data_IF_197551006307
#
_entry.id   IF_197551006307
#
_cell.length_a   1.000
_cell.length_b   1.000
_cell.length_c   1.000
_cell.angle_alpha   90.00
_cell.angle_beta   90.00
_cell.angle_gamma   90.00
#
_symmetry.space_group_name_H-M   'P 1'
#
loop_
_entity.id
_entity.type
_entity.pdbx_description
1 polymer ?
#
# COMPACT_ATOMS: atom_id res chain seq x y z
N UNK A 1 -17.99 -34.64 -42.21
CA UNK A 1 -16.67 -34.49 -41.21
C UNK A 1 -16.72 -33.64 -40.59
N UNK A 2 -17.51 -33.90 -39.37
CA UNK A 2 -17.90 -33.10 -37.84
C UNK A 2 -17.21 -33.35 -36.96
N UNK A 3 -16.29 -34.36 -36.77
CA UNK A 3 -15.90 -34.45 -35.18
C UNK A 3 -14.24 -34.21 -35.19
N UNK A 4 -14.04 -33.52 -36.93
CA UNK A 4 -12.39 -32.62 -36.30
C UNK A 4 -12.31 -31.60 -35.91
N UNK A 5 -13.51 -30.61 -35.97
CA UNK A 5 -13.87 -29.05 -35.58
C UNK A 5 -14.12 -29.41 -34.07
N UNK A 6 -14.60 -30.08 -33.30
CA UNK A 6 -14.81 -30.02 -31.64
C UNK A 6 -13.57 -31.05 -31.10
N UNK A 7 -12.72 -31.50 -31.63
CA UNK A 7 -11.90 -31.78 -31.15
C UNK A 7 -10.60 -30.83 -30.99
N UNK A 8 -10.78 -29.60 -32.22
CA UNK A 8 -9.69 -28.95 -32.09
C UNK A 8 -10.43 -27.86 -30.83
N UNK A 9 -11.26 -27.51 -30.96
CA UNK A 9 -11.97 -26.60 -29.79
C UNK A 9 -11.54 -27.12 -28.82
N UNK A 10 -11.95 -28.29 -28.29
CA UNK A 10 -11.52 -28.81 -27.13
C UNK A 10 -10.05 -29.18 -26.65
N UNK A 11 -9.29 -29.45 -28.20
CA UNK A 11 -7.68 -29.50 -27.67
C UNK A 11 -6.86 -27.80 -27.25
N UNK A 12 -7.88 -26.96 -27.96
CA UNK A 12 -7.73 -25.22 -27.68
C UNK A 12 -8.03 -24.85 -26.20
N UNK A 13 -9.18 -25.42 -26.03
CA UNK A 13 -9.42 -25.05 -24.63
C UNK A 13 -8.36 -25.76 -23.35
N UNK A 14 -8.25 -26.63 -23.77
CA UNK A 14 -6.76 -27.55 -23.04
C UNK A 14 -6.08 -27.23 -23.02
N UNK A 15 -5.27 -26.53 -24.57
CA UNK A 15 -3.80 -25.80 -24.26
C UNK A 15 -4.13 -24.37 -23.97
N UNK A 16 -5.41 -23.93 -23.99
CA UNK A 16 -5.25 -22.36 -22.78
C UNK A 16 -5.75 -22.20 -21.85
N UNK A 17 -6.29 -23.91 -21.20
CA UNK A 17 -6.11 -23.77 -20.05
C UNK A 17 -4.60 -24.70 -19.39
N UNK A 18 -4.01 -25.23 -20.30
CA UNK A 18 -2.74 -24.97 -19.41
C UNK A 18 -1.92 -24.56 -19.32
N UNK A 19 -2.20 -23.18 -20.19
CA UNK A 19 -0.97 -22.41 -20.24
C UNK A 19 -1.92 -21.51 -19.21
N UNK A 20 -2.72 -20.66 -19.10
CA UNK A 20 -3.40 -20.45 -17.78
C UNK A 20 -2.81 -20.81 -16.29
N UNK A 21 -2.86 -22.36 -16.49
CA UNK A 21 -2.12 -23.15 -15.05
C UNK A 21 -1.08 -22.37 -15.24
N UNK A 22 0.01 -22.81 -16.49
CA UNK A 22 1.79 -22.32 -16.28
C UNK A 22 2.06 -20.66 -16.04
N UNK A 23 1.26 -19.89 -16.48
CA UNK A 23 1.22 -18.44 -16.03
C UNK A 23 0.96 -17.98 -14.34
N UNK A 24 -0.07 -18.74 -14.09
CA UNK A 24 -0.10 -18.36 -12.25
C UNK A 24 0.64 -19.25 -11.49
N UNK A 25 1.39 -20.27 -12.31
CA UNK A 25 2.40 -21.21 -11.17
C UNK A 25 4.36 -20.47 -11.27
N UNK A 26 4.20 -19.96 -12.95
CA UNK A 26 5.03 -18.87 -13.23
C UNK A 26 5.57 -17.51 -12.21
N UNK A 27 6.77 -17.56 -11.56
CA UNK A 27 7.18 -16.45 -11.07
C UNK A 27 7.32 -15.63 -11.50
N UNK A 28 6.23 -14.09 -11.60
CA UNK A 28 6.52 -12.63 -12.18
C UNK A 28 8.09 -12.14 -11.73
N UNK A 29 7.82 -11.36 -12.23
CA UNK A 29 9.24 -10.82 -12.18
C UNK A 29 8.99 -9.97 -10.68
N UNK A 30 9.98 -10.12 -9.87
CA UNK A 30 10.13 -9.39 -8.95
C UNK A 30 10.16 -7.68 -8.96
N UNK A 31 8.63 -7.03 -8.00
CA UNK A 31 8.62 -5.92 -7.90
C UNK A 31 9.68 -4.94 -7.03
N UNK A 32 10.44 -5.77 -6.46
CA UNK A 32 11.42 -5.33 -5.60
C UNK A 32 12.54 -6.00 -5.18
N UNK A 33 13.72 -5.32 -4.93
CA UNK A 33 15.05 -6.28 -4.45
C UNK A 33 14.85 -6.93 -3.49
N UNK A 34 14.85 -7.90 -2.85
CA UNK A 34 14.68 -8.53 -1.52
C UNK A 34 15.68 -8.14 -0.82
N UNK A 35 15.37 -7.22 0.56
CA UNK A 35 16.25 -6.91 1.42
C UNK A 35 17.01 -8.03 2.49
N UNK A 36 18.19 -7.72 2.52
CA UNK A 36 18.65 -8.16 3.77
C UNK A 36 18.11 -8.07 5.24
N UNK A 37 18.28 -8.99 5.71
CA UNK A 37 17.37 -8.52 7.80
C UNK A 37 17.94 -7.47 8.31
N UNK A 38 19.38 -7.35 8.04
CA UNK A 38 19.91 -5.66 8.97
C UNK A 38 19.48 -4.65 7.98
N UNK A 39 19.10 -5.05 6.68
CA UNK A 39 18.42 -3.70 5.85
C UNK A 39 17.56 -3.21 6.28
N UNK A 40 16.26 -4.47 6.62
CA UNK A 40 14.96 -4.22 7.05
C UNK A 40 15.11 -4.11 7.96
N UNK A 41 15.74 -4.02 8.95
CA UNK A 41 16.46 -3.57 10.95
C UNK A 41 16.31 -1.85 10.46
N UNK A 42 17.63 -1.34 9.84
CA UNK A 42 17.53 -0.23 9.48
C UNK A 42 16.62 0.84 8.91
N UNK A 43 16.16 0.13 7.58
CA UNK A 43 14.87 1.07 7.13
C UNK A 43 13.73 1.10 7.82
N UNK A 44 13.44 -0.30 8.84
CA UNK A 44 12.33 0.58 9.98
C UNK A 44 12.68 1.10 10.87
N UNK A 45 13.24 1.28 11.44
CA UNK A 45 14.24 2.57 12.21
C UNK A 45 14.09 3.60 11.37
N UNK A 46 14.48 3.80 10.41
CA UNK A 46 14.07 5.57 9.86
C UNK A 46 12.93 5.49 9.82
N UNK A 47 11.90 4.55 8.92
CA UNK A 47 10.35 4.84 8.97
C UNK A 47 10.00 5.49 10.05
N UNK A 48 10.32 5.09 11.28
CA UNK A 48 10.18 5.38 12.73
C UNK A 48 9.98 6.52 13.38
N UNK A 49 11.26 6.62 12.67
CA UNK A 49 12.12 8.19 13.30
C UNK A 49 11.31 8.88 12.49
N UNK A 50 11.33 9.11 11.24
CA UNK A 50 10.68 9.76 10.19
C UNK A 50 8.78 9.96 10.73
N UNK A 51 8.60 9.03 11.05
CA UNK A 51 6.65 9.04 11.80
C UNK A 51 6.75 10.14 13.17
N UNK A 52 7.48 9.48 13.81
CA UNK A 52 8.33 10.45 15.23
C UNK A 52 8.43 11.83 14.55
N UNK A 53 8.96 12.26 13.85
CA UNK A 53 9.05 13.50 13.50
C UNK A 53 8.20 14.33 13.05
N UNK A 54 7.54 13.65 12.42
CA UNK A 54 5.89 14.22 11.99
C UNK A 54 5.01 14.14 13.29
N UNK A 55 5.01 13.50 14.20
CA UNK A 55 4.33 13.96 15.25
C UNK A 55 4.54 14.71 16.19
N UNK A 56 6.05 15.04 16.29
CA UNK A 56 6.47 15.97 16.76
C UNK A 56 6.15 17.41 16.34
N UNK A 57 6.18 17.46 15.21
CA UNK A 57 5.70 18.74 14.01
C UNK A 57 4.18 18.99 14.34
N UNK A 58 3.25 17.70 14.57
CA UNK A 58 1.62 18.32 14.81
C UNK A 58 1.44 18.78 16.43
N UNK A 59 2.45 18.00 17.12
CA UNK A 59 2.25 18.81 18.23
C UNK A 59 2.88 20.17 18.66
N UNK A 60 3.74 20.51 17.62
CA UNK A 60 4.32 21.82 17.64
C UNK A 60 2.92 22.86 17.24
N UNK A 61 2.55 22.42 16.19
CA UNK A 61 1.47 23.17 15.53
C UNK A 61 0.47 23.29 16.00
N UNK A 62 0.05 22.68 16.90
CA UNK A 62 -1.73 22.01 17.94
C UNK A 62 -1.22 23.31 19.00
N UNK A 63 0.62 23.34 19.66
CA UNK A 63 0.36 24.03 20.18
C UNK A 63 0.40 25.68 20.21
N UNK A 64 0.84 25.81 18.79
CA UNK A 64 1.01 26.90 18.34
C UNK A 64 -0.63 27.58 18.35
N UNK A 65 -1.63 27.01 17.38
CA UNK A 65 -2.95 27.39 17.37
C UNK A 65 -4.03 27.27 18.62
N UNK A 66 -2.92 26.95 20.37
CA UNK A 66 -3.71 27.39 20.95
C UNK A 66 -3.75 28.60 21.43
N UNK A 67 -2.47 29.25 20.75
CA UNK A 67 -1.65 30.26 21.72
C UNK A 67 -2.43 31.43 20.96
N UNK A 68 -3.36 31.37 19.76
CA UNK A 68 -3.61 32.89 19.44
C UNK A 68 -4.58 33.02 18.97
N UNK A 69 -5.56 32.75 20.51
CA UNK A 69 -7.15 33.06 20.96
C UNK A 69 -6.87 33.99 21.75
N UNK A 70 -6.08 34.99 22.05
CA UNK A 70 -6.24 36.26 22.96
C UNK A 70 -5.01 37.65 22.55
N UNK A 71 -5.66 38.76 22.43
CA UNK A 71 -4.83 39.75 21.90
C UNK A 71 -3.99 40.08 20.53
N UNK A 72 -5.11 40.95 20.12
CA UNK A 72 -4.73 42.45 19.83
C UNK A 72 -5.62 43.26 18.74
N UNK A 73 -6.42 43.85 19.41
CA UNK A 73 -7.04 45.29 18.65
C UNK A 73 -6.39 46.34 18.19
N UNK A 74 -6.81 45.87 16.81
CA UNK A 74 -6.55 47.75 16.08
C UNK A 74 -4.70 48.19 15.73
N UNK A 75 -4.73 47.89 14.85
CA UNK A 75 -3.86 49.16 13.95
C UNK A 75 -4.00 49.12 12.17
N UNK A 76 -4.42 50.04 11.76
CA UNK A 76 -4.31 50.11 10.04
C UNK A 76 -2.77 50.73 9.62
N UNK A 77 -2.07 50.04 8.65
CA UNK A 77 -1.28 50.13 8.22
C UNK A 77 -0.31 48.92 7.15
N UNK A 78 -0.14 48.62 5.90
CA UNK A 78 0.70 48.17 5.48
C UNK A 78 0.11 46.57 5.28
N UNK A 79 -0.23 46.77 3.34
CA UNK A 79 -1.03 45.66 2.62
C UNK A 79 0.49 45.38 1.81
N UNK A 80 0.95 44.45 2.64
CA UNK A 80 2.34 43.59 1.88
C UNK A 80 1.53 41.93 1.84
N UNK A 81 1.33 41.70 1.41
CA UNK A 81 0.84 40.05 0.74
C UNK A 81 1.36 39.09 1.30
N UNK A 82 0.22 38.27 2.23
CA UNK A 82 1.15 37.02 2.74
C UNK A 82 0.37 35.92 1.34
N UNK A 83 1.29 35.45 0.50
CA UNK A 83 1.00 34.33 -0.49
C UNK A 83 1.53 33.19 0.04
N UNK A 84 1.24 31.94 0.45
CA UNK A 84 1.72 30.92 0.87
C UNK A 84 1.40 30.65 1.89
N UNK A 85 0.44 29.53 2.04
CA UNK A 85 0.38 28.78 3.61
C UNK A 85 1.62 28.24 4.05
N UNK A 86 1.31 28.09 5.30
CA UNK A 86 1.88 27.03 6.54
C UNK A 86 2.46 26.24 5.63
N UNK A 87 4.32 25.80 5.93
CA UNK A 87 4.36 24.65 5.32
C UNK A 87 3.78 23.55 6.28
N UNK A 88 2.89 22.70 6.01
CA UNK A 88 2.43 21.45 6.06
C UNK A 88 3.42 20.73 6.39
N UNK A 89 3.88 20.26 7.17
CA UNK A 89 5.09 18.99 7.49
C UNK A 89 4.78 17.50 7.01
N UNK A 90 5.41 17.58 5.90
CA UNK A 90 5.77 16.51 4.89
C UNK A 90 6.79 15.48 5.25
N UNK A 91 6.23 14.18 5.53
CA UNK A 91 7.55 13.00 5.36
C UNK A 91 7.01 12.41 3.97
N UNK A 92 8.48 11.86 3.67
CA UNK A 92 9.22 11.40 2.17
C UNK A 92 9.09 10.13 2.93
N UNK A 93 8.92 8.81 2.69
CA UNK A 93 9.24 7.37 2.81
C UNK A 93 9.38 6.76 1.50
N UNK A 94 10.56 6.22 1.11
CA UNK A 94 10.39 5.25 0.05
C UNK A 94 10.33 3.74 -0.01
N UNK A 95 10.26 3.12 -0.97
CA UNK A 95 9.72 1.71 -0.66
C UNK A 95 10.31 1.14 0.05
N UNK A 96 11.52 1.07 0.07
CA UNK A 96 12.29 0.17 0.88
C UNK A 96 12.26 0.38 2.52
N UNK A 97 11.45 1.26 3.40
CA UNK A 97 11.47 1.58 4.58
C UNK A 97 10.33 1.27 4.76
N UNK A 98 9.26 1.41 3.93
CA UNK A 98 7.88 0.82 3.91
C UNK A 98 7.67 -0.64 3.89
N UNK A 99 8.52 -1.01 2.60
CA UNK A 99 8.28 -2.11 2.44
C UNK A 99 8.93 -3.30 3.66
N UNK A 100 10.21 -2.50 4.92
CA UNK A 100 10.70 -2.80 5.87
C UNK A 100 9.60 -2.90 7.17
N UNK A 101 8.53 -1.60 6.96
CA UNK A 101 7.90 -1.45 8.02
C UNK A 101 7.09 -2.52 8.28
N UNK A 102 6.23 -3.00 6.98
CA UNK A 102 5.03 -4.11 6.88
C UNK A 102 5.64 -5.29 7.38
N UNK A 103 7.03 -5.56 6.87
CA UNK A 103 7.76 -6.78 7.24
C UNK A 103 8.28 -7.41 8.70
N UNK A 104 8.65 -6.09 9.34
CA UNK A 104 8.77 -5.95 10.99
C UNK A 104 7.37 -6.61 11.38
N UNK A 105 6.07 -5.66 10.94
CA UNK A 105 4.64 -5.97 11.57
C UNK A 105 4.41 -7.56 11.14
N UNK A 106 5.10 -7.82 10.03
CA UNK A 106 4.33 -9.29 9.97
C UNK A 106 5.15 -10.44 10.26
N UNK A 107 6.56 -10.19 10.49
CA UNK A 107 7.86 -11.01 11.30
C UNK A 107 7.40 -11.19 12.63
N UNK A 108 7.04 -10.02 13.31
CA UNK A 108 6.34 -10.21 14.79
C UNK A 108 4.92 -10.71 14.76
N UNK A 109 4.25 -10.86 13.74
CA UNK A 109 3.35 -11.49 13.76
C UNK A 109 3.33 -13.61 13.20
N UNK A 110 4.58 -13.43 13.59
CA UNK A 110 5.14 -14.87 13.63
C UNK A 110 4.38 -15.85 14.36
N UNK A 111 4.56 -15.71 15.79
CA UNK A 111 3.95 -15.98 16.88
C UNK A 111 2.05 -15.76 16.95
N UNK A 112 1.73 -15.24 16.04
CA UNK A 112 0.40 -15.09 16.12
C UNK A 112 -0.73 -15.39 14.85
N UNK A 113 -0.43 -16.21 14.08
CA UNK A 113 -1.19 -17.32 13.10
C UNK A 113 -1.76 -15.56 12.71
N UNK A 114 -1.79 -15.20 11.29
CA UNK A 114 -1.83 -14.26 10.71
C UNK A 114 -3.37 -14.49 9.54
N UNK A 115 -4.55 -14.96 10.53
CA UNK A 115 -5.66 -15.15 10.45
C UNK A 115 -6.11 -13.93 9.92
N UNK A 116 -6.03 -13.80 8.63
CA UNK A 116 -7.11 -12.54 8.15
C UNK A 116 -8.42 -12.53 7.83
N UNK A 117 -8.65 -13.71 8.79
CA UNK A 117 -10.14 -14.30 8.77
C UNK A 117 -9.87 -15.68 8.95
N UNK A 118 -10.14 -16.31 8.79
CA UNK A 118 -10.98 -17.80 8.60
C UNK A 118 -10.71 -18.32 7.19
N UNK A 119 -9.75 -18.70 6.54
CA UNK A 119 -9.66 -19.13 5.22
C UNK A 119 -8.85 -18.08 4.60
N UNK A 120 -8.01 -17.46 4.70
CA UNK A 120 -6.82 -16.13 4.15
C UNK A 120 -5.74 -17.22 4.01
N UNK A 121 -5.49 -16.59 2.81
CA UNK A 121 -4.24 -17.61 2.48
C UNK A 121 -2.64 -17.26 3.11
N UNK A 122 -1.87 -17.73 3.81
CA UNK A 122 -0.44 -17.45 4.89
C UNK A 122 -0.19 -16.77 3.94
N UNK A 123 0.81 -15.46 3.99
CA UNK A 123 1.80 -14.52 3.43
C UNK A 123 3.13 -14.86 3.58
N UNK A 124 3.32 -15.64 2.89
CA UNK A 124 4.93 -16.17 2.75
C UNK A 124 6.26 -15.12 2.78
N UNK A 125 6.02 -14.24 1.83
CA UNK A 125 6.94 -13.28 0.72
C UNK A 125 5.98 -12.03 0.55
N UNK A 126 6.92 -11.05 0.60
CA UNK A 126 6.17 -9.29 0.01
C UNK A 126 6.90 -8.02 0.11
N UNK A 127 6.29 -7.77 -0.92
CA UNK A 127 7.59 -6.70 -2.04
C UNK A 127 6.55 -5.32 -1.66
N UNK A 128 7.03 -5.03 -1.59
CA UNK A 128 6.10 -2.78 -2.22
C UNK A 128 6.96 -1.87 -2.89
N UNK A 129 7.20 -1.62 -3.79
CA UNK A 129 7.31 -0.59 -4.24
C UNK A 129 6.47 0.57 -5.08
N UNK A 130 7.09 1.77 -5.24
CA UNK A 130 6.08 3.20 -6.08
C UNK A 130 7.09 3.25 -7.11
N UNK A 131 6.23 3.68 -7.74
CA UNK A 131 6.31 4.19 -9.73
C UNK A 131 5.72 5.42 -9.39
N UNK A 132 6.44 6.06 -9.82
CA UNK A 132 5.43 8.08 -10.15
C UNK A 132 4.60 8.39 -8.61
N UNK A 133 3.05 7.91 -9.13
CA UNK A 133 2.16 7.91 -8.24
C UNK A 133 1.23 6.54 -7.75
N UNK A 134 1.77 5.39 -8.26
CA UNK A 134 1.29 4.06 -8.48
C UNK A 134 2.06 3.09 -6.77
N UNK A 135 1.75 2.50 -6.40
CA UNK A 135 2.08 1.49 -5.31
C UNK A 135 1.33 -0.01 -5.72
N UNK A 136 2.79 -0.30 -6.04
CA UNK A 136 3.16 -2.14 -6.34
C UNK A 136 3.45 -2.81 -5.43
N UNK A 137 2.28 -3.41 -4.83
CA UNK A 137 2.45 -4.49 -3.79
C UNK A 137 2.52 -6.33 -4.84
N UNK A 138 3.48 -6.87 -4.02
CA UNK A 138 3.39 -8.13 -4.82
C UNK A 138 3.60 -8.97 -3.04
N UNK A 139 2.96 -10.21 -2.74
CA UNK A 139 2.38 -10.91 -1.70
C UNK A 139 2.69 -12.82 -2.44
N UNK A 140 3.63 -13.05 -2.00
CA UNK A 140 3.48 -14.63 -1.96
C UNK A 140 2.76 -15.91 -1.22
N UNK A 141 1.49 -15.95 -1.52
CA UNK A 141 0.28 -16.86 -1.03
C UNK A 141 -0.23 -17.95 -0.87
N UNK A 142 -0.33 -19.14 0.04
CA UNK A 142 -0.74 -20.19 -0.48
C UNK A 142 -1.85 -20.45 -0.61
N UNK A 143 -1.98 -21.21 -1.63
CA UNK A 143 -3.78 -21.58 -2.48
C UNK A 143 -3.61 -22.95 -3.06
N UNK A 144 -4.59 -23.60 -1.93
CA UNK A 144 -5.15 -24.91 -2.57
C UNK A 144 -3.80 -25.54 -2.38
N UNK A 145 -2.75 -25.66 -1.34
CA UNK A 145 -1.42 -26.04 -0.85
C UNK A 145 -0.75 -25.57 -2.08
N UNK A 146 -0.39 -24.36 -2.87
CA UNK A 146 0.71 -24.07 -4.26
C UNK A 146 0.89 -22.49 -3.75
N UNK A 147 2.25 -22.41 -4.08
CA UNK A 147 2.63 -20.59 -3.61
C UNK A 147 2.56 -20.27 -4.98
N UNK A 148 1.50 -19.13 -4.96
CA UNK A 148 1.50 -18.22 -5.97
C UNK A 148 1.64 -16.83 -5.42
N UNK A 149 2.27 -15.92 -6.28
CA UNK A 149 2.30 -14.61 -6.31
C UNK A 149 1.07 -13.91 -6.40
N UNK A 150 0.70 -12.69 -6.18
CA UNK A 150 -0.22 -12.17 -6.46
C UNK A 150 0.31 -10.49 -6.21
N UNK A 151 -0.01 -10.11 -7.40
CA UNK A 151 0.54 -8.65 -7.80
C UNK A 151 -0.50 -7.33 -7.56
N UNK A 152 -0.13 -6.33 -6.95
CA UNK A 152 -1.86 -5.41 -6.81
C UNK A 152 -1.09 -4.09 -6.92
N UNK A 153 -1.44 -3.72 -8.15
CA UNK A 153 -0.88 -1.97 -8.43
C UNK A 153 -2.25 -0.95 -8.36
N UNK A 154 -1.96 0.14 -7.43
CA UNK A 154 -2.89 0.80 -7.68
C UNK A 154 -2.21 2.35 -6.81
N UNK A 155 -3.33 3.07 -7.08
CA UNK A 155 -3.30 4.58 -6.23
C UNK A 155 -3.64 4.29 -4.43
N UNK A 156 -2.61 5.30 -3.60
CA UNK A 156 -3.27 5.27 -2.31
C UNK A 156 -3.35 7.07 -1.85
N UNK A 157 -4.17 7.05 -1.29
CA UNK A 157 -5.07 8.22 -0.83
C UNK A 157 -5.41 7.79 1.08
N UNK A 158 -6.13 9.35 1.02
CA UNK A 158 -6.59 9.20 2.59
C UNK A 158 -8.04 9.32 2.54
N UNK A 159 -8.89 9.07 3.00
CA UNK A 159 -10.49 10.03 3.70
C UNK A 159 -10.99 9.26 4.87
N UNK A 160 -11.48 10.62 5.50
CA UNK A 160 -12.21 10.69 6.88
C UNK A 160 -11.41 10.05 7.66
N UNK A 161 -10.01 9.53 7.72
CA UNK A 161 -8.85 9.48 8.76
C UNK A 161 -7.96 7.92 8.29
N UNK A 162 -8.80 7.66 7.16
CA UNK A 162 -8.11 5.92 6.94
C UNK A 162 -8.00 6.19 5.40
N UNK A 163 -6.52 5.27 5.17
CA UNK A 163 -5.78 5.11 4.04
C UNK A 163 -6.42 4.49 3.58
N UNK A 164 -7.06 4.85 2.12
CA UNK A 164 -7.65 4.40 0.88
C UNK A 164 -6.96 3.69 -0.15
N UNK A 165 -6.94 2.70 -0.65
CA UNK A 165 -6.48 2.02 -1.96
C UNK A 165 -7.49 1.84 -3.16
N UNK A 166 -7.22 2.43 -4.25
CA UNK A 166 -7.61 2.26 -5.48
C UNK A 166 -7.11 1.13 -6.62
N UNK A 167 -7.47 -0.07 -6.42
CA UNK A 167 -7.07 -1.04 -7.54
C UNK A 167 -7.05 -0.19 -8.65
N UNK A 168 -5.44 -0.28 -10.04
CA UNK A 168 -5.48 -0.06 -11.25
C UNK A 168 -4.99 -1.48 -11.45
N UNK A 169 -4.49 -2.37 -11.23
CA UNK A 169 -4.16 -3.86 -11.69
C UNK A 169 -3.95 -4.51 -10.79
N UNK A 170 -4.38 -5.95 -11.10
CA UNK A 170 -4.23 -7.08 -10.37
C UNK A 170 -4.26 -8.26 -11.34
N UNK A 171 -2.65 -9.07 -10.69
CA UNK A 171 -2.42 -10.16 -11.20
C UNK A 171 -1.97 -11.38 -10.28
N UNK A 172 -2.14 -12.67 -11.26
CA UNK A 172 -2.08 -14.10 -10.49
C UNK A 172 -1.06 -14.58 -11.18
N UNK A 173 0.22 -14.75 -10.79
CA UNK A 173 1.84 -14.72 -11.19
C UNK A 173 1.55 -14.00 -12.07
N UNK A 174 1.85 -14.72 -13.65
CA UNK A 174 1.85 -13.88 -14.66
C UNK A 174 0.60 -13.30 -15.91
N UNK A 175 -0.50 -13.89 -14.86
CA UNK A 175 -2.05 -13.87 -15.40
C UNK A 175 -3.04 -12.48 -14.73
N UNK A 176 -3.31 -11.45 -15.84
CA UNK A 176 -3.68 -10.42 -15.69
C UNK A 176 -5.08 -11.00 -15.18
N UNK A 177 -5.70 -10.17 -14.13
CA UNK A 177 -7.09 -10.41 -13.87
C UNK A 177 -7.93 -8.84 -13.79
N UNK A 178 -9.01 -8.79 -14.45
CA UNK A 178 -9.49 -7.53 -14.59
C UNK A 178 -9.72 -6.69 -12.84
N UNK A 179 -9.41 -5.87 -12.89
CA UNK A 179 -9.68 -4.92 -11.21
C UNK A 179 -11.86 -5.37 -10.76
N UNK A 180 -12.41 -5.17 -12.07
CA UNK A 180 -13.76 -5.36 -11.92
C UNK A 180 -14.48 -6.31 -11.32
N UNK A 181 -12.96 -7.43 -11.73
CA UNK A 181 -14.01 -8.95 -10.82
C UNK A 181 -13.58 -9.29 -9.66
N UNK A 182 -12.33 -8.09 -9.02
CA UNK A 182 -11.48 -8.48 -7.48
C UNK A 182 -12.15 -7.38 -6.56
N UNK A 183 -12.34 -6.42 -7.66
CA UNK A 183 -12.99 -5.36 -6.97
C UNK A 183 -13.84 -5.62 -5.70
N UNK A 184 -14.93 -6.15 -5.71
CA UNK A 184 -16.15 -6.10 -4.52
C UNK A 184 -15.55 -7.03 -3.68
N UNK A 185 -14.47 -7.96 -4.25
CA UNK A 185 -13.89 -9.24 -2.68
C UNK A 185 -12.77 -8.04 -1.96
N UNK A 186 -12.04 -7.42 -2.63
CA UNK A 186 -10.85 -6.25 -2.20
C UNK A 186 -11.99 -5.44 -1.42
N UNK A 187 -12.51 -4.46 -1.88
CA UNK A 187 -13.41 -3.70 -1.27
C UNK A 187 -14.00 -4.30 -0.04
N UNK A 188 -14.60 -5.60 0.12
CA UNK A 188 -15.29 -5.83 1.61
C UNK A 188 -13.74 -6.84 2.44
N UNK A 189 -12.71 -6.91 1.91
CA UNK A 189 -11.68 -7.42 2.98
C UNK A 189 -10.84 -5.92 3.44
N UNK A 190 -10.82 -4.71 2.53
CA UNK A 190 -10.32 -3.21 2.76
C UNK A 190 -11.35 -2.94 4.05
N UNK A 191 -12.58 -2.98 3.91
CA UNK A 191 -13.43 -2.93 5.05
C UNK A 191 -13.24 -3.48 6.02
N UNK A 192 -13.18 -4.71 5.94
CA UNK A 192 -12.99 -5.54 6.87
C UNK A 192 -11.48 -5.40 8.00
N UNK A 193 -10.64 -5.11 7.25
CA UNK A 193 -9.08 -3.75 8.10
C UNK A 193 -9.49 -2.49 7.73
N UNK A 194 -10.58 -1.85 7.81
CA UNK A 194 -10.02 -0.54 8.07
C UNK A 194 -10.20 -0.06 9.45
N UNK A 195 -9.77 -0.68 10.38
CA UNK A 195 -9.50 -0.19 11.63
C UNK A 195 -7.83 -0.32 11.35
N UNK A 196 -7.24 -1.54 10.89
CA UNK A 196 -5.98 -1.41 10.54
C UNK A 196 -5.17 -0.25 9.38
N UNK A 197 -6.42 0.44 8.61
CA UNK A 197 -6.00 1.22 7.52
C UNK A 197 -6.30 2.78 8.20
N UNK A 198 -6.99 2.67 9.30
CA UNK A 198 -6.72 4.07 10.31
C UNK A 198 -5.81 4.85 10.02
N UNK A 199 -5.20 5.63 10.01
CA UNK A 199 -4.35 6.70 9.92
C UNK A 199 -4.31 7.71 11.57
N UNK A 200 -2.68 7.60 11.72
CA UNK A 200 -2.51 8.06 13.06
C UNK A 200 -3.72 9.72 13.18
N UNK A 201 -3.80 10.58 14.41
CA UNK A 201 -4.33 11.56 14.46
C UNK A 201 -3.80 12.63 13.62
N UNK A 202 -2.57 12.30 13.66
CA UNK A 202 -1.54 13.60 13.53
C UNK A 202 -1.58 13.58 11.66
N UNK A 203 -1.73 12.62 10.98
CA UNK A 203 -1.55 12.70 10.22
C UNK A 203 -2.84 12.60 8.94
N UNK A 204 -2.73 14.14 8.30
CA UNK A 204 -4.12 14.21 7.59
C UNK A 204 -4.22 13.80 6.44
N UNK A 205 -3.07 13.58 5.48
CA UNK A 205 -3.19 13.38 4.09
C UNK A 205 -1.99 11.72 3.89
N UNK A 206 -1.96 10.86 2.99
CA UNK A 206 -0.94 10.29 2.57
C UNK A 206 -1.52 10.09 0.93
N UNK A 207 -0.40 10.04 0.13
CA UNK A 207 0.17 9.66 -1.04
C UNK A 207 0.98 9.01 -1.09
N UNK A 208 0.86 9.06 -2.42
CA UNK A 208 2.23 8.52 -3.51
C UNK A 208 2.85 9.63 -4.33
N UNK A 209 4.09 9.91 -4.13
CA UNK A 209 4.69 11.17 -4.75
C UNK A 209 6.07 11.04 -5.51
N UNK A 210 6.40 11.17 -6.73
CA UNK A 210 7.93 10.42 -7.10
C UNK A 210 8.65 9.28 -6.52
N UNK A 211 7.68 8.78 -6.49
CA UNK A 211 8.22 7.21 -6.10
C UNK A 211 8.28 6.81 -4.46
N UNK A 212 7.55 7.70 -3.50
CA UNK A 212 8.18 8.06 -2.19
C UNK A 212 6.59 7.78 -1.52
N UNK A 213 6.18 7.43 -0.52
CA UNK A 213 5.28 7.58 0.01
C UNK A 213 5.00 8.90 0.81
N UNK A 214 4.42 9.90 0.94
CA UNK A 214 3.90 11.18 1.35
C UNK A 214 3.06 11.61 1.92
N UNK A 215 3.30 11.23 3.82
CA UNK A 215 2.29 11.68 4.85
C UNK A 215 2.55 13.12 4.85
N UNK A 216 0.97 13.79 4.88
CA UNK A 216 1.41 14.75 5.24
C UNK A 216 0.24 15.13 6.81
N UNK A 217 1.09 16.09 7.38
CA UNK A 217 0.31 16.72 8.76
C UNK A 217 -1.27 17.59 8.68
N UNK A 218 -1.91 17.00 9.74
CA UNK A 218 -3.29 17.34 9.90
C UNK A 218 -3.43 19.17 10.08
#
# INVERSE_FOLDING_TARGET
MKIKFHRMISIATLAASVTAIFLVLKKPAPVAQPQAPTAIAANAQSFDQKLAQLEQASQQSQTSLAGYSQVAQSEPGQVDKPSGGSPKTEVRLNSDEVGAAIAQSLGTATTANTDLGSGTPTIKDQQVRFDGDVVHGQFLTEIAGKDVWVTVSGHLGSKDGYATFEPTEFKVGDLNVPVSLVNPALQKKLDGQRDRMKLPDFVGDVKVNNSELVMTEK
#
